data_IF_868098118241
#
_entry.id   IF_868098118241
#
_cell.length_a   1.000
_cell.length_b   1.000
_cell.length_c   1.000
_cell.angle_alpha   90.00
_cell.angle_beta   90.00
_cell.angle_gamma   90.00
#
_symmetry.space_group_name_H-M   'P 1'
#
loop_
_entity.id
_entity.type
_entity.pdbx_description
1 polymer ?
#
# COMPACT_ATOMS: atom_id res chain seq x y z
N UNK A 1 22.87 -4.15 20.62
CA UNK A 1 22.91 -2.88 20.00
C UNK A 1 22.14 -2.54 18.32
N UNK A 2 21.59 -1.83 18.69
CA UNK A 2 19.97 -1.60 17.99
C UNK A 2 21.05 -0.39 16.82
N UNK A 3 21.31 -0.89 15.34
CA UNK A 3 21.94 0.01 14.88
C UNK A 3 20.57 0.74 14.16
N UNK A 4 20.96 2.27 14.85
CA UNK A 4 19.92 3.85 13.99
C UNK A 4 20.16 3.67 12.68
N UNK A 5 19.45 3.39 11.64
CA UNK A 5 19.71 3.45 10.53
C UNK A 5 19.11 4.92 10.15
N UNK A 6 20.27 5.65 10.38
CA UNK A 6 20.16 7.12 10.31
C UNK A 6 20.19 6.78 8.44
N UNK A 7 19.09 7.74 7.43
CA UNK A 7 19.22 7.59 6.24
C UNK A 7 18.63 7.03 5.34
N UNK A 8 17.28 5.93 5.99
CA UNK A 8 16.26 5.33 4.96
C UNK A 8 15.49 6.09 4.24
N UNK A 9 15.80 6.25 2.91
CA UNK A 9 15.05 7.33 1.79
C UNK A 9 13.77 6.55 1.37
N UNK A 10 13.32 5.29 1.83
CA UNK A 10 11.84 4.45 1.93
C UNK A 10 11.44 3.58 2.45
N UNK A 11 9.89 3.60 3.21
CA UNK A 11 9.53 2.75 4.11
C UNK A 11 8.70 1.83 2.97
N UNK A 12 8.37 0.57 3.13
CA UNK A 12 7.40 -0.20 2.69
C UNK A 12 6.41 -1.00 3.31
N UNK A 13 5.71 -0.61 3.66
CA UNK A 13 4.51 -1.05 4.28
C UNK A 13 4.01 -2.14 3.67
N UNK A 14 3.70 -3.69 4.19
CA UNK A 14 3.62 -4.79 3.53
C UNK A 14 5.30 -5.40 2.73
N UNK A 15 5.80 -5.27 3.25
CA UNK A 15 7.22 -5.44 2.70
C UNK A 15 7.60 -7.20 2.43
N UNK A 16 7.03 -7.67 3.39
CA UNK A 16 6.83 -9.48 2.88
C UNK A 16 6.46 -10.01 2.01
N UNK A 17 5.41 -9.16 1.75
CA UNK A 17 4.31 -9.74 0.06
C UNK A 17 5.68 -9.62 -1.34
N UNK A 18 4.72 -9.96 -2.12
CA UNK A 18 5.54 -10.47 -3.12
C UNK A 18 5.72 -8.98 -4.13
N UNK A 19 4.84 -7.88 -4.05
CA UNK A 19 5.07 -6.57 -4.22
C UNK A 19 6.46 -5.93 -3.50
N UNK A 20 6.25 -5.84 -2.33
CA UNK A 20 7.19 -5.37 -1.49
C UNK A 20 8.69 -5.95 -1.68
N UNK A 21 8.27 -7.37 -1.34
CA UNK A 21 9.97 -7.99 -1.50
C UNK A 21 10.53 -7.12 -3.00
N UNK A 22 9.62 -7.63 -4.23
CA UNK A 22 10.25 -7.21 -5.51
C UNK A 22 10.59 -5.49 -5.49
N UNK A 23 9.96 -4.88 -4.74
CA UNK A 23 10.60 -3.55 -5.07
C UNK A 23 12.30 -3.33 -4.00
N UNK A 24 12.08 -3.92 -2.93
CA UNK A 24 13.30 -4.01 -1.87
C UNK A 24 14.58 -4.22 -3.25
N UNK A 25 14.16 -5.41 -4.35
CA UNK A 25 15.36 -6.22 -4.88
C UNK A 25 15.70 -5.12 -5.95
N UNK A 26 15.14 -4.35 -6.30
CA UNK A 26 15.32 -3.27 -7.54
C UNK A 26 15.90 -1.73 -6.60
N UNK A 27 16.11 -1.73 -5.49
CA UNK A 27 16.67 -0.21 -5.16
C UNK A 27 18.48 -1.18 -4.22
N UNK A 28 19.20 -0.10 -4.26
CA UNK A 28 20.42 -0.28 -3.25
C UNK A 28 20.41 -0.43 -2.12
N UNK A 29 21.21 -1.46 -1.35
CA UNK A 29 21.07 -2.03 -0.05
C UNK A 29 21.53 -0.98 0.79
N UNK A 30 20.26 -0.89 1.52
CA UNK A 30 20.10 0.09 2.90
C UNK A 30 19.25 1.37 2.84
N UNK A 31 19.19 1.54 1.34
CA UNK A 31 18.15 2.90 0.75
C UNK A 31 16.81 2.77 1.52
N UNK A 32 16.30 1.51 1.19
CA UNK A 32 14.85 1.42 1.50
C UNK A 32 14.58 0.18 2.32
N UNK A 33 13.61 0.73 3.69
CA UNK A 33 13.57 -0.61 4.79
C UNK A 33 12.06 -1.30 4.71
N UNK A 34 11.99 -2.64 4.50
CA UNK A 34 10.65 -3.54 4.59
C UNK A 34 10.31 -3.92 5.83
N UNK A 35 9.00 -3.19 6.40
CA UNK A 35 8.25 -3.80 7.80
C UNK A 35 7.33 -4.76 6.88
N UNK A 36 7.73 -5.60 7.78
CA UNK A 36 6.39 -7.22 7.67
C UNK A 36 5.16 -6.31 9.07
N UNK A 37 3.86 -7.30 8.71
CA UNK A 37 2.95 -6.83 9.52
C UNK A 37 3.20 -6.94 11.24
N UNK A 38 4.39 -7.37 11.61
CA UNK A 38 4.95 -7.90 13.11
C UNK A 38 5.65 -6.25 13.34
N UNK A 39 6.22 -5.86 12.67
CA UNK A 39 7.09 -4.47 12.65
C UNK A 39 6.58 -3.68 12.88
N UNK A 40 4.76 -3.27 12.59
CA UNK A 40 4.28 -2.01 11.93
C UNK A 40 3.24 -2.89 11.31
N UNK A 41 1.59 -2.84 12.15
CA UNK A 41 0.67 -3.50 11.41
C UNK A 41 0.15 -2.06 11.16
N UNK A 42 -0.10 -2.01 9.99
CA UNK A 42 -1.30 -1.10 8.88
C UNK A 42 -2.20 -0.24 10.28
N UNK A 43 -3.25 -1.52 10.60
CA UNK A 43 -4.05 -1.65 11.16
C UNK A 43 -4.11 -0.60 12.32
N UNK A 44 -2.73 -0.55 13.04
CA UNK A 44 -2.30 0.05 14.31
C UNK A 44 -1.96 1.72 13.60
N UNK A 45 -2.88 3.17 14.10
CA UNK A 45 -2.51 3.89 13.92
C UNK A 45 -1.26 4.37 15.02
N UNK A 46 -0.92 3.99 15.86
CA UNK A 46 0.01 4.13 17.09
C UNK A 46 1.87 3.43 16.49
N UNK A 47 1.34 1.96 15.74
CA UNK A 47 2.29 1.16 14.74
C UNK A 47 2.87 2.38 13.67
N UNK A 48 2.07 3.24 13.14
CA UNK A 48 2.25 3.48 11.96
C UNK A 48 3.34 4.72 12.25
N UNK A 49 2.83 5.42 13.53
CA UNK A 49 3.01 7.24 13.87
C UNK A 49 4.85 6.20 13.98
N UNK A 50 4.78 5.29 15.10
CA UNK A 50 6.04 5.12 15.79
C UNK A 50 6.90 4.75 14.41
N UNK A 51 6.79 4.32 13.57
CA UNK A 51 7.57 3.86 12.20
C UNK A 51 7.92 4.49 11.48
N UNK A 52 6.81 5.59 11.30
CA UNK A 52 7.77 6.76 10.64
C UNK A 52 8.54 7.48 11.38
N UNK A 53 8.04 8.15 12.68
CA UNK A 53 8.46 8.56 13.94
C UNK A 53 10.47 8.25 13.68
N UNK A 54 10.68 6.57 13.79
CA UNK A 54 11.70 5.50 14.29
C UNK A 54 12.79 6.17 12.70
N UNK A 55 11.98 5.96 11.27
CA UNK A 55 12.81 5.46 10.51
C UNK A 55 13.00 7.12 9.66
N UNK A 56 11.98 7.69 9.88
CA UNK A 56 12.05 9.14 9.31
C UNK A 56 12.38 8.97 7.46
N UNK A 57 11.15 8.65 6.56
CA UNK A 57 11.54 8.10 5.35
C UNK A 57 11.24 9.49 4.52
N UNK A 58 11.64 9.78 3.37
CA UNK A 58 10.93 10.60 2.30
C UNK A 58 9.91 10.17 1.83
N UNK A 59 10.03 8.81 1.72
CA UNK A 59 8.66 7.87 1.17
C UNK A 59 8.17 6.86 1.94
N UNK A 60 7.40 6.69 1.61
CA UNK A 60 6.27 5.69 1.75
C UNK A 60 5.74 5.07 1.02
N UNK A 61 6.02 3.69 0.67
CA UNK A 61 5.07 2.68 -0.39
C UNK A 61 4.21 1.78 0.62
N UNK A 62 2.96 2.07 0.47
CA UNK A 62 2.07 0.94 0.81
C UNK A 62 1.60 -0.13 0.04
N UNK A 63 2.29 -1.18 0.28
CA UNK A 63 2.32 -2.73 -0.61
C UNK A 63 1.23 -3.76 0.31
N UNK A 64 0.90 -3.24 1.58
CA UNK A 64 0.24 -4.19 2.45
C UNK A 64 -1.43 -4.22 1.95
N UNK A 65 -1.99 -5.57 1.82
CA UNK A 65 -3.24 -5.35 1.30
C UNK A 65 -3.49 -6.80 2.20
N UNK A 66 -4.95 -6.82 2.36
CA UNK A 66 -6.18 -7.44 2.48
C UNK A 66 -6.83 -8.53 1.23
N UNK A 67 -5.92 -9.42 0.73
CA UNK A 67 -5.91 -9.40 -0.95
C UNK A 67 -6.99 -10.88 -1.31
N UNK A 68 -7.24 -11.85 -0.40
CA UNK A 68 -8.30 -12.95 -0.69
C UNK A 68 -9.04 -12.78 -1.39
N UNK A 69 -9.71 -12.46 -2.67
CA UNK A 69 -10.86 -11.96 -3.48
C UNK A 69 -11.55 -12.69 -2.96
N UNK A 70 -11.85 -13.63 -2.68
CA UNK A 70 -13.11 -14.43 -2.36
C UNK A 70 -13.65 -14.70 -0.47
N UNK A 71 -12.77 -14.61 0.07
CA UNK A 71 -12.77 -14.44 1.54
C UNK A 71 -12.87 -12.84 1.77
N UNK A 72 -12.62 -11.97 0.71
CA UNK A 72 -13.28 -10.26 1.06
C UNK A 72 -14.66 -10.27 0.75
N UNK A 73 -15.44 -11.23 0.20
CA UNK A 73 -17.05 -11.06 0.35
C UNK A 73 -17.80 -11.78 1.54
N UNK A 74 -16.47 -12.17 2.64
CA UNK A 74 -17.07 -12.96 3.75
C UNK A 74 -16.58 -11.64 5.09
N UNK A 75 -15.15 -11.62 4.68
CA UNK A 75 -14.62 -10.75 5.74
C UNK A 75 -14.53 -8.85 4.77
N UNK A 76 -15.82 -9.17 4.97
CA UNK A 76 -15.71 -7.96 4.22
C UNK A 76 -15.36 -6.11 4.93
N UNK A 77 -15.15 -6.77 6.74
CA UNK A 77 -14.71 -5.60 7.45
C UNK A 77 -13.43 -5.56 7.80
N UNK A 78 -12.72 -6.63 7.67
CA UNK A 78 -11.53 -6.83 7.59
C UNK A 78 -10.58 -6.39 6.25
N UNK A 79 -11.19 -6.25 5.17
CA UNK A 79 -11.59 -5.99 3.89
C UNK A 79 -11.12 -4.53 3.75
N UNK A 80 -12.19 -4.27 4.59
CA UNK A 80 -11.97 -2.20 4.66
C UNK A 80 -11.26 -1.78 5.20
N UNK A 81 -11.05 -2.35 6.51
CA UNK A 81 -10.46 -1.86 7.54
C UNK A 81 -8.30 -2.03 7.24
N UNK A 82 -7.88 -2.66 6.51
CA UNK A 82 -6.87 -2.93 5.55
C UNK A 82 -6.76 -2.25 4.30
N UNK A 83 -7.95 -2.31 3.61
CA UNK A 83 -7.46 -1.63 2.09
C UNK A 83 -8.16 -0.64 2.25
N UNK A 84 -8.34 0.25 3.14
CA UNK A 84 -9.07 1.66 2.63
C UNK A 84 -8.67 2.64 4.21
N UNK A 85 -9.47 1.88 5.45
CA UNK A 85 -9.09 2.89 6.50
C UNK A 85 -7.59 2.93 7.19
N UNK A 86 -6.91 1.76 7.16
CA UNK A 86 -5.26 2.05 7.34
C UNK A 86 -4.67 2.93 6.39
N UNK A 87 -4.81 2.64 4.85
CA UNK A 87 -4.26 3.36 4.01
C UNK A 87 -4.71 5.11 4.46
N UNK A 88 -6.20 5.43 4.84
CA UNK A 88 -5.93 6.51 4.47
C UNK A 88 -5.32 7.10 6.58
N UNK A 89 -5.54 6.68 7.43
CA UNK A 89 -4.60 6.88 8.64
C UNK A 89 -3.07 7.27 7.54
N UNK A 90 -2.53 6.19 7.08
CA UNK A 90 -0.82 6.28 6.88
C UNK A 90 -1.15 7.53 5.71
N UNK A 91 -2.06 7.60 5.03
CA UNK A 91 -1.93 9.16 3.96
C UNK A 91 -1.82 10.39 5.01
N UNK A 92 -2.68 10.39 6.01
CA UNK A 92 -2.79 11.70 6.74
C UNK A 92 -1.42 11.57 8.00
N UNK A 93 -0.97 10.52 8.18
CA UNK A 93 0.47 10.09 9.12
C UNK A 93 1.31 10.99 8.14
N UNK A 94 1.33 10.74 7.02
CA UNK A 94 2.86 11.02 5.84
C UNK A 94 2.57 12.23 5.72
N UNK A 95 1.43 12.92 5.35
CA UNK A 95 0.95 14.45 4.86
C UNK A 95 1.93 15.16 6.24
N UNK A 96 1.46 14.79 7.71
CA UNK A 96 1.72 15.58 8.74
C UNK A 96 3.28 16.06 8.93
N UNK A 97 4.08 15.22 8.22
CA UNK A 97 5.33 14.95 7.91
C UNK A 97 5.96 15.15 6.70
N UNK A 98 5.43 15.69 5.69
CA UNK A 98 6.00 16.25 4.90
C UNK A 98 6.31 14.85 4.12
N UNK A 99 5.79 13.95 3.91
CA UNK A 99 6.28 12.52 3.42
C UNK A 99 5.29 11.92 2.37
N UNK A 100 6.00 11.85 1.10
CA UNK A 100 5.49 10.74 0.14
C UNK A 100 4.73 9.78 0.09
N UNK A 101 3.53 9.48 -0.22
CA UNK A 101 3.09 8.33 -0.08
C UNK A 101 2.38 7.67 -1.36
N UNK A 102 3.04 6.37 -1.87
CA UNK A 102 2.60 5.87 -3.15
C UNK A 102 2.35 4.38 -2.57
N UNK A 103 0.65 4.70 -2.56
CA UNK A 103 -0.35 3.68 -2.63
C UNK A 103 -0.88 2.16 -4.03
N UNK A 104 0.32 1.46 -3.13
CA UNK A 104 -0.36 -0.29 -4.31
C UNK A 104 -2.18 0.02 -4.71
N UNK A 105 -2.73 -0.23 -5.38
CA UNK A 105 -3.95 -0.26 -6.17
C UNK A 105 -3.77 -1.56 -7.34
N UNK A 106 -5.02 -1.35 -7.33
CA UNK A 106 -5.21 -2.89 -8.57
C UNK A 106 -6.38 -2.73 -9.89
N UNK A 107 -5.96 -3.19 -10.85
CA UNK A 107 -7.16 -2.98 -11.66
C UNK A 107 -7.96 -3.37 -11.89
N UNK A 108 -9.06 -4.21 -10.85
CA UNK A 108 -9.90 -4.66 -10.12
C UNK A 108 -11.04 -3.55 -10.09
N UNK A 109 -10.39 -2.11 -9.83
CA UNK A 109 -11.28 -1.42 -9.69
C UNK A 109 -12.16 -0.39 -11.03
N UNK A 110 -11.72 -1.59 -12.36
CA UNK A 110 -12.66 -1.71 -13.53
C UNK A 110 -13.28 -2.59 -13.46
N UNK A 111 -14.58 -3.10 -14.03
CA UNK A 111 -15.15 -4.02 -14.37
C UNK A 111 -14.81 -5.08 -15.86
N UNK A 112 -13.77 -4.80 -16.51
CA UNK A 112 -13.48 -5.20 -17.43
C UNK A 112 -14.00 -5.49 -18.78
N UNK A 113 -15.24 -4.94 -18.92
CA UNK A 113 -16.20 -4.50 -20.20
C UNK A 113 -15.71 -4.02 -21.35
N UNK A 114 -15.22 -3.12 -21.07
CA UNK A 114 -13.86 -2.14 -21.88
C UNK A 114 -12.95 -3.20 -23.17
N UNK A 115 -13.50 -2.96 -24.07
CA UNK A 115 -12.73 -3.36 -25.65
C UNK A 115 -11.09 -2.68 -25.65
N UNK A 116 -10.58 -1.72 -24.96
CA UNK A 116 -9.35 -0.59 -25.05
C UNK A 116 -9.20 -0.73 -23.75
N UNK A 117 -7.47 -0.70 -24.34
CA UNK A 117 -7.04 -0.34 -22.83
C UNK A 117 -7.65 0.69 -21.91
N UNK A 118 -8.40 0.51 -20.61
CA UNK A 118 -8.55 1.51 -19.13
C UNK A 118 -7.30 2.93 -19.39
N UNK A 119 -7.34 3.95 -19.11
CA UNK A 119 -7.08 5.19 -18.92
C UNK A 119 -7.27 5.22 -17.34
N UNK A 120 -6.08 6.42 -16.71
CA UNK A 120 -6.69 6.87 -15.21
C UNK A 120 -7.43 7.42 -15.08
N UNK A 121 -8.27 8.09 -15.95
CA UNK A 121 -9.76 9.11 -16.30
C UNK A 121 -10.87 8.10 -16.34
N UNK A 122 -10.82 6.76 -16.75
CA UNK A 122 -12.17 6.29 -17.06
C UNK A 122 -12.45 6.05 -15.46
N UNK A 123 -13.85 6.11 -15.47
CA UNK A 123 -14.83 5.83 -14.39
C UNK A 123 -14.28 4.40 -13.89
N UNK A 124 -14.37 4.25 -12.26
CA UNK A 124 -13.94 2.81 -11.97
C UNK A 124 -15.20 2.64 -11.66
N UNK A 125 -15.21 0.99 -11.71
CA UNK A 125 -16.97 0.05 -11.78
C UNK A 125 -16.37 -1.31 -11.23
N UNK A 126 -15.98 -1.72 -10.10
CA UNK A 126 -15.84 -2.45 -8.77
C UNK A 126 -17.11 -3.16 -8.76
N UNK A 127 -16.61 -4.35 -8.84
CA UNK A 127 -17.26 -5.55 -9.41
C UNK A 127 -17.31 -6.35 -7.80
N UNK A 128 -16.60 -6.48 -7.02
CA UNK A 128 -15.97 -7.33 -5.98
C UNK A 128 -15.85 -5.83 -4.81
N UNK A 129 -15.90 -6.95 -3.49
CA UNK A 129 -15.79 -6.64 -2.24
C UNK A 129 -14.52 -5.87 -1.80
N UNK A 130 -13.27 -6.64 -2.90
CA UNK A 130 -12.00 -6.07 -2.83
C UNK A 130 -11.66 -5.25 -3.60
N UNK A 131 -12.35 -5.50 -4.37
CA UNK A 131 -12.11 -4.07 -5.50
C UNK A 131 -12.87 -2.61 -4.94
N UNK A 132 -13.72 -2.89 -4.44
CA UNK A 132 -14.75 -1.46 -3.43
C UNK A 132 -13.72 -1.06 -2.34
N UNK A 133 -13.37 -2.05 -1.77
CA UNK A 133 -12.01 -1.91 -0.69
C UNK A 133 -11.01 -1.25 -1.13
N UNK A 134 -10.75 -1.57 -2.27
CA UNK A 134 -9.26 -0.95 -2.74
C UNK A 134 -9.44 0.37 -3.64
N UNK A 135 -10.85 0.54 -4.24
CA UNK A 135 -11.07 1.88 -4.80
C UNK A 135 -11.38 3.23 -3.62
N UNK A 136 -12.19 2.55 -2.23
CA UNK A 136 -12.29 3.47 -1.49
C UNK A 136 -10.85 3.95 -0.57
N UNK A 137 -9.67 2.95 -0.44
CA UNK A 137 -8.57 3.34 0.15
C UNK A 137 -8.03 4.41 -0.84
N UNK A 138 -7.76 4.36 -2.53
CA UNK A 138 -7.41 5.17 -3.76
C UNK A 138 -8.33 6.83 -3.12
N UNK A 139 -9.20 6.60 -2.90
CA UNK A 139 -9.93 8.19 -2.40
C UNK A 139 -9.87 8.95 -1.42
N UNK A 140 -9.81 7.86 -0.21
CA UNK A 140 -9.17 8.58 0.86
C UNK A 140 -7.16 8.80 1.29
N UNK A 141 -6.68 8.43 0.41
CA UNK A 141 -5.10 8.29 0.11
C UNK A 141 -4.86 9.68 -1.01
N UNK A 142 -5.93 9.92 -1.62
CA UNK A 142 -5.93 10.79 -3.05
C UNK A 142 -6.19 11.88 -1.90
N UNK A 143 -7.63 12.23 -1.12
CA UNK A 143 -8.12 13.31 -0.53
C UNK A 143 -7.42 14.07 0.78
N UNK A 144 -5.96 12.86 1.21
CA UNK A 144 -5.31 13.10 1.96
C UNK A 144 -4.34 14.50 1.61
N UNK A 145 -3.79 14.23 0.38
CA UNK A 145 -2.66 14.81 -0.03
C UNK A 145 -2.67 14.98 -1.85
N UNK A 146 -2.64 15.89 -2.53
CA UNK A 146 -2.08 16.33 -3.95
C UNK A 146 -0.93 15.29 -4.09
N UNK A 147 -0.11 15.16 -3.15
CA UNK A 147 1.22 14.49 -3.03
C UNK A 147 1.61 13.29 -3.16
N UNK A 148 0.25 12.57 -2.64
CA UNK A 148 0.62 11.09 -2.90
C UNK A 148 0.16 10.62 -3.98
N UNK A 149 0.36 9.98 -4.48
CA UNK A 149 0.17 8.33 -5.45
C UNK A 149 -0.69 7.30 -5.43
N UNK A 150 -1.72 7.17 -5.94
CA UNK A 150 -1.81 6.06 -6.11
C UNK A 150 -1.63 5.16 -7.45
N UNK A 151 -0.96 3.93 -7.26
CA UNK A 151 -0.05 2.84 -8.91
C UNK A 151 -1.34 2.21 -8.17
N UNK A 152 -2.32 2.07 -9.66
CA UNK A 152 -2.96 0.23 -9.76
C UNK A 152 -2.56 -0.18 -10.89
N UNK A 153 -2.05 -1.72 -10.16
CA UNK A 153 -1.38 -2.42 -11.27
C UNK A 153 -2.21 -4.15 -11.45
N UNK A 154 -2.02 -4.71 -12.76
CA UNK A 154 -2.67 -5.96 -12.62
C UNK A 154 -2.04 -7.02 -11.83
N UNK A 155 -2.38 -8.71 -12.13
CA UNK A 155 -1.50 -9.36 -11.53
C UNK A 155 0.05 -9.47 -11.27
N UNK A 156 0.73 -9.25 -10.40
CA UNK A 156 2.15 -8.78 -10.23
C UNK A 156 2.70 -10.38 -10.61
N UNK A 157 3.74 -10.43 -11.31
CA UNK A 157 4.59 -11.64 -11.77
C UNK A 157 5.86 -11.17 -10.86
N UNK A 158 6.78 -12.58 -10.60
CA UNK A 158 8.06 -11.94 -10.23
C UNK A 158 8.83 -13.56 -9.78
N UNK A 159 9.85 -13.50 -9.68
CA UNK A 159 10.84 -15.06 -9.50
C UNK A 159 10.01 -15.58 -8.18
N UNK A 160 9.16 -16.81 -7.85
CA UNK A 160 8.66 -17.45 -6.60
C UNK A 160 10.44 -17.19 -5.67
N UNK A 161 9.66 -17.04 -4.41
CA UNK A 161 10.51 -17.43 -3.73
C UNK A 161 10.90 -18.55 -3.25
N UNK A 162 11.83 -18.97 -2.71
CA UNK A 162 12.13 -19.71 -1.59
C UNK A 162 11.02 -20.13 -0.81
N UNK A 163 10.78 -20.54 -0.34
CA UNK A 163 9.20 -20.60 0.94
C UNK A 163 10.66 -21.20 1.70
#
# INVERSE_FOLDING_TARGET
>A
MTTVITGCRGLIFGGMGQAGQGLVRQVEDGTVLALSREDADLTDANAINVALDKYDPMVVVNAAVFHPVDLCETEFRQSFAVNSLAPGVLAAACERRDIRLIHLSTDYVFGGEQQTPYSESDCPHPLSVYARSKLAGEYVVLAASPRHCVVRTSSVYGRAMPG
#
